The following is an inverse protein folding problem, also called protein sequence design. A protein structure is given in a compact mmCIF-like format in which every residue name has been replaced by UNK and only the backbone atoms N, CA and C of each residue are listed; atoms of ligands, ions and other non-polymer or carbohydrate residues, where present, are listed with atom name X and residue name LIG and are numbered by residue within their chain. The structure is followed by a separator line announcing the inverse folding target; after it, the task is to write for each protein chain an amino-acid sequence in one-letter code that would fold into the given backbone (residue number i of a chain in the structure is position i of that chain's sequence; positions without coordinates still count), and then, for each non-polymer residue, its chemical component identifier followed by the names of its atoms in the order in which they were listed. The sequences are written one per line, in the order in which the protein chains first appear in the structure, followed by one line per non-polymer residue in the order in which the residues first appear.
data_IF_937988374417
#
_entry.id   IF_937988374417
#
_cell.length_a   1.000
_cell.length_b   1.000
_cell.length_c   1.000
_cell.angle_alpha   90.00
_cell.angle_beta   90.00
_cell.angle_gamma   90.00
#
_symmetry.space_group_name_H-M   'P 1'
#
loop_
_entity.id
_entity.type
_entity.pdbx_description
1 polymer ?
#
# COMPACT_ATOMS: atom_id res chain seq x y z
N UNK A 1 -7.17 11.21 16.98
CA UNK A 1 -6.41 10.08 17.52
C UNK A 1 -5.40 9.79 16.12
N UNK A 2 -4.18 10.30 16.12
CA UNK A 2 -3.21 9.58 15.02
C UNK A 2 -2.27 8.92 15.11
N UNK A 3 -2.56 7.38 15.63
CA UNK A 3 -1.82 6.12 15.41
C UNK A 3 -1.54 5.51 13.94
N UNK A 4 -2.26 5.96 12.72
CA UNK A 4 -2.12 5.43 11.97
C UNK A 4 -1.15 5.45 10.84
N UNK A 5 0.05 6.65 11.45
CA UNK A 5 1.26 7.36 10.90
C UNK A 5 2.74 5.87 11.09
N UNK A 6 2.43 5.36 11.88
CA UNK A 6 3.82 4.46 11.90
C UNK A 6 4.24 3.31 11.19
N UNK A 7 2.83 2.51 10.65
CA UNK A 7 2.84 1.17 10.09
C UNK A 7 3.22 1.48 8.78
N UNK A 8 2.77 2.73 8.06
CA UNK A 8 2.67 3.27 6.85
C UNK A 8 4.29 3.73 6.37
N UNK A 9 4.82 4.44 7.39
CA UNK A 9 6.15 4.86 6.67
C UNK A 9 7.08 4.17 6.77
N UNK A 10 7.30 3.05 7.70
CA UNK A 10 7.85 1.86 7.58
C UNK A 10 7.82 0.70 6.21
N UNK A 11 6.19 0.57 5.93
CA UNK A 11 6.62 -0.34 4.83
C UNK A 11 6.50 0.43 3.68
N UNK A 12 6.77 2.06 3.50
CA UNK A 12 6.63 2.59 2.11
C UNK A 12 8.05 2.57 2.04
N UNK A 13 8.79 2.76 3.46
CA UNK A 13 10.60 3.14 3.09
C UNK A 13 11.01 1.27 2.40
N UNK A 14 10.24 0.27 3.40
CA UNK A 14 11.09 -0.74 2.80
C UNK A 14 10.72 -1.12 1.78
N UNK A 15 9.33 -1.03 1.07
CA UNK A 15 8.76 -1.07 -0.27
C UNK A 15 9.61 -0.66 -1.39
N UNK A 16 9.79 1.02 -0.44
CA UNK A 16 10.92 1.99 -1.58
C UNK A 16 12.45 0.88 -1.96
N UNK A 17 12.82 0.75 -1.11
CA UNK A 17 14.45 -0.07 -1.10
C UNK A 17 14.39 -0.98 -1.67
N UNK A 18 13.36 -2.00 -1.66
CA UNK A 18 13.48 -3.47 -2.88
C UNK A 18 12.65 -3.06 -3.85
N UNK A 19 11.19 -2.23 -3.99
CA UNK A 19 10.71 -2.79 -4.83
C UNK A 19 11.31 -1.82 -6.44
N UNK A 20 11.27 -2.77 -7.89
CA UNK A 20 11.80 -1.82 -8.96
C UNK A 20 10.68 -1.42 -9.29
N UNK A 21 9.56 -0.29 -8.88
CA UNK A 21 8.70 0.10 -9.42
C UNK A 21 9.07 1.58 -10.68
N UNK A 22 8.53 1.74 -11.52
CA UNK A 22 8.46 3.23 -11.83
C UNK A 22 7.97 3.98 -11.90
N UNK A 23 6.66 3.92 -10.78
CA UNK A 23 6.30 5.41 -9.97
C UNK A 23 5.97 4.89 -8.72
N UNK A 24 6.63 6.39 -8.26
CA UNK A 24 6.47 6.06 -6.57
C UNK A 24 5.28 6.04 -6.27
N UNK A 25 4.37 6.85 -6.82
CA UNK A 25 2.82 7.18 -6.71
C UNK A 25 2.20 5.46 -6.49
N UNK A 26 2.38 4.33 -6.70
CA UNK A 26 2.33 3.18 -6.62
C UNK A 26 2.47 2.42 -5.07
N UNK A 27 3.64 2.61 -5.11
CA UNK A 27 4.32 2.35 -3.86
C UNK A 27 3.56 3.13 -2.80
N UNK A 28 3.41 4.15 -2.81
CA UNK A 28 2.33 5.18 -1.89
C UNK A 28 0.91 4.38 -1.87
N UNK A 29 0.37 4.16 -2.96
CA UNK A 29 -0.69 3.37 -2.90
C UNK A 29 -0.70 2.50 -2.11
N UNK A 30 0.11 1.38 -2.09
CA UNK A 30 0.39 -0.04 -1.97
C UNK A 30 0.61 0.01 -0.49
N UNK A 31 1.37 0.91 0.42
CA UNK A 31 1.50 1.20 1.34
C UNK A 31 0.36 1.42 2.43
N UNK A 32 -0.21 2.56 1.83
CA UNK A 32 -1.29 2.72 2.25
C UNK A 32 -2.58 1.53 2.34
N UNK A 33 -2.89 0.78 1.64
CA UNK A 33 -3.08 -0.81 0.93
C UNK A 33 -3.12 -1.64 2.50
N UNK A 34 -2.00 -2.06 2.76
CA UNK A 34 -1.36 -2.49 3.47
C UNK A 34 -1.23 -2.30 5.05
N UNK A 35 -1.15 -1.22 4.81
CA UNK A 35 -1.48 -0.23 6.30
C UNK A 35 -2.77 -0.14 6.67
N UNK A 36 -4.40 0.26 5.94
CA UNK A 36 -5.09 -0.11 5.97
C UNK A 36 -6.00 -1.65 6.21
N UNK A 37 -5.22 -2.32 5.53
CA UNK A 37 -5.49 -4.03 5.93
C UNK A 37 -5.18 -4.52 7.32
N UNK A 38 -3.55 -4.33 7.92
CA UNK A 38 -3.22 -4.67 8.60
C UNK A 38 -4.25 -3.91 9.89
N UNK A 39 -4.67 -2.34 9.88
CA UNK A 39 -5.01 -1.96 10.78
C UNK A 39 -6.54 -2.13 11.12
N UNK A 40 -7.48 -2.52 10.00
CA UNK A 40 -8.74 -3.02 9.49
C UNK A 40 -8.84 -4.29 10.17
N UNK A 41 -7.86 -4.77 9.68
CA UNK A 41 -8.06 -6.93 9.95
C UNK A 41 -9.17 -7.44 8.56
N UNK A 42 -9.72 -6.15 7.86
CA UNK A 42 -10.68 -6.95 6.77
C UNK A 42 -10.21 -6.79 5.49
N UNK A 43 -10.73 -7.55 4.32
CA UNK A 43 -10.40 -7.10 3.15
C UNK A 43 -11.70 -6.20 2.02
N UNK A 44 -12.61 -5.38 2.88
CA UNK A 44 -13.70 -4.61 2.38
C UNK A 44 -12.88 -3.53 2.69
N UNK A 45 -12.72 -2.93 1.12
CA UNK A 45 -12.31 -1.16 0.49
C UNK A 45 -12.84 -0.68 1.61
N UNK A 46 -14.37 -0.57 1.69
CA UNK A 46 -15.03 0.54 2.19
C UNK A 46 -14.72 1.14 3.89
N UNK A 47 -13.83 -0.47 4.88
CA UNK A 47 -13.86 -0.35 5.92
C UNK A 47 -12.19 0.09 6.26
N UNK A 48 -11.76 0.64 4.63
CA UNK A 48 -10.00 0.78 4.96
C UNK A 48 -9.81 2.18 5.14
N UNK A 49 -11.17 3.23 5.09
CA UNK A 49 -10.80 4.41 4.31
C UNK A 49 -10.58 5.42 5.84
N UNK A 50 -10.78 5.12 7.16
CA UNK A 50 -10.50 5.55 8.52
C UNK A 50 -9.33 5.40 8.98
N UNK A 51 -8.24 4.16 8.35
CA UNK A 51 -7.11 4.01 8.51
C UNK A 51 -5.98 4.53 7.60
N UNK A 52 -6.45 5.46 6.54
CA UNK A 52 -5.37 6.23 5.25
C UNK A 52 -5.65 7.64 5.22
N UNK A 53 -4.45 8.52 5.79
CA UNK A 53 -4.29 9.55 5.73
C UNK A 53 -4.65 9.89 4.11
N UNK A 54 -6.41 10.04 4.33
CA UNK A 54 -6.67 10.79 3.40
C UNK A 54 -7.71 12.22 3.33
N UNK A 55 -7.08 13.08 2.39
CA UNK A 55 -8.28 14.48 2.39
C UNK A 55 -9.37 14.27 1.60
N UNK A 56 -10.07 13.42 1.15
CA UNK A 56 -11.03 12.93 0.70
C UNK A 56 -12.08 12.79 1.97
N UNK A 57 -13.30 13.82 1.22
CA UNK A 57 -14.79 13.90 2.25
C UNK A 57 -15.60 12.94 1.97
N UNK A 58 -14.84 11.76 1.27
CA UNK A 58 -16.00 11.18 0.12
C UNK A 58 -15.13 9.66 0.51
N UNK A 59 -15.55 8.37 0.97
CA UNK A 59 -15.25 7.08 1.61
C UNK A 59 -14.99 6.68 -0.60
N UNK A 60 -15.98 6.86 -1.12
CA UNK A 60 -16.19 6.34 -3.11
C UNK A 60 -14.84 6.87 -3.58
N UNK A 61 -14.10 7.91 -3.01
CA UNK A 61 -13.25 8.95 -3.62
C UNK A 61 -11.99 7.54 -2.99
N UNK A 62 -11.79 7.02 -2.06
CA UNK A 62 -10.86 6.73 -1.62
C UNK A 62 -10.51 4.96 -2.01
N UNK A 63 -11.70 4.10 -2.01
CA UNK A 63 -12.49 3.01 -2.52
C UNK A 63 -12.00 3.02 -4.17
N UNK A 64 -12.47 4.22 -5.07
CA UNK A 64 -12.06 4.17 -6.41
C UNK A 64 -10.31 4.50 -6.92
N UNK A 65 -9.65 4.97 -5.66
CA UNK A 65 -8.08 4.76 -6.14
C UNK A 65 -7.40 3.76 -6.09
N UNK A 66 -8.22 2.80 -4.77
CA UNK A 66 -7.44 1.51 -4.68
C UNK A 66 -8.05 0.50 -6.02
N UNK A 67 -9.14 0.97 -6.37
CA UNK A 67 -9.28 -0.01 -7.32
C UNK A 67 -8.59 0.28 -8.52
N UNK A 68 -8.55 1.79 -9.44
CA UNK A 68 -7.61 2.00 -10.21
C UNK A 68 -6.12 1.81 -9.91
N UNK A 69 -5.93 1.42 -8.99
CA UNK A 69 -4.03 0.76 -8.50
C UNK A 69 -4.37 -0.71 -8.64
N UNK A 70 -5.28 -1.70 -8.04
CA UNK A 70 -5.58 -2.93 -8.95
C UNK A 70 -5.85 -3.05 -10.09
N UNK A 71 -6.53 -2.49 -11.15
CA UNK A 71 -6.60 -2.51 -12.13
C UNK A 71 -5.25 -1.75 -13.23
N UNK A 72 -4.84 -1.23 -12.48
CA UNK A 72 -3.70 -0.64 -13.17
C UNK A 72 -2.46 -1.62 -13.68
N UNK A 73 -2.59 -2.13 -15.22
CA UNK A 73 -1.57 -2.88 -16.14
C UNK A 73 -0.39 -2.78 -15.86
N UNK A 74 -0.29 -1.30 -15.52
CA UNK A 74 1.59 -0.60 -15.47
C UNK A 74 2.35 -1.26 -14.23
N UNK A 75 1.23 -1.63 -13.07
CA UNK A 75 1.97 -2.10 -11.71
C UNK A 75 2.58 -3.64 -12.39
N UNK A 76 3.87 -3.87 -12.28
CA UNK A 76 4.09 -4.96 -12.54
C UNK A 76 4.27 -5.48 -10.87
N UNK A 77 3.34 -6.56 -10.74
CA UNK A 77 3.14 -6.95 -9.46
C UNK A 77 4.71 -7.52 -9.16
N UNK A 78 5.37 -8.64 -10.23
CA UNK A 78 6.47 -9.42 -9.90
C UNK A 78 7.63 -8.24 -9.84
N UNK A 79 7.66 -7.39 -10.26
CA UNK A 79 8.92 -6.20 -9.53
C UNK A 79 8.94 -5.56 -8.26
N UNK A 80 7.46 -5.72 -7.31
CA UNK A 80 7.15 -5.53 -6.51
C UNK A 80 7.28 -6.83 -5.60
N UNK A 81 7.03 -7.91 -5.62
CA UNK A 81 7.21 -8.97 -5.00
C UNK A 81 8.31 -9.33 -5.02
N UNK A 82 8.93 -9.80 -6.55
CA UNK A 82 10.23 -10.34 -5.82
C UNK A 82 11.53 -10.29 -5.42
N UNK A 83 11.77 -8.92 -5.60
CA UNK A 83 12.87 -8.13 -4.91
C UNK A 83 12.49 -7.96 -3.21
N UNK A 84 10.92 -8.28 -2.67
CA UNK A 84 10.58 -8.45 -1.66
C UNK A 84 10.88 -9.45 -1.02
N UNK A 85 10.58 -10.99 -1.74
CA UNK A 85 11.05 -11.88 -1.38
C UNK A 85 12.57 -12.13 -1.08
N UNK A 86 13.31 -12.19 -2.42
CA UNK A 86 14.68 -12.39 -2.20
C UNK A 86 15.07 -11.76 -1.33
N UNK A 87 14.39 -10.28 -0.91
CA UNK A 87 15.61 -9.81 0.57
C UNK A 87 15.51 -10.45 1.64
N UNK A 88 14.11 -11.53 2.00
CA UNK A 88 13.33 -11.55 3.00
C UNK A 88 14.17 -13.17 3.10
N UNK A 89 14.74 -13.58 2.11
CA UNK A 89 15.07 -14.81 1.86
C UNK A 89 16.67 -14.65 2.07
N UNK A 90 17.38 -13.58 1.50
CA UNK A 90 18.75 -13.23 2.12
C UNK A 90 19.43 -13.00 3.56
N UNK A 91 18.79 -13.43 4.52
CA UNK A 91 18.51 -13.35 6.00
C UNK A 91 18.64 -15.05 6.19
N UNK A 92 18.22 -15.96 5.83
CA UNK A 92 17.91 -17.14 6.27
C UNK A 92 19.61 -17.88 5.41
#
# INVERSE_FOLDING_TARGET
MTSSTHPYRQLFNQLRQHSRVCDLRHLKALAWMISALLCSGELNLAAWEPYVPSRATKAQSTERRWQRFMDNSRISVMAIYIPLVLAALSGW
#
